data_IF_955097243310
#
_entry.id   IF_955097243310
#
_cell.length_a   1.000
_cell.length_b   1.000
_cell.length_c   1.000
_cell.angle_alpha   90.00
_cell.angle_beta   90.00
_cell.angle_gamma   90.00
#
_symmetry.space_group_name_H-M   'P 1'
#
loop_
_entity.id
_entity.type
_entity.pdbx_description
1 polymer ?
#
# COMPACT_ATOMS: atom_id res chain seq x y z
N UNK A 1 4.29 -23.90 7.42
CA UNK A 1 3.04 -22.90 7.35
C UNK A 1 4.33 -22.09 6.23
N UNK A 2 3.62 -22.27 4.77
CA UNK A 2 3.97 -21.35 4.07
C UNK A 2 3.67 -20.13 3.42
N UNK A 3 3.95 -19.34 3.71
CA UNK A 3 3.75 -17.47 3.81
C UNK A 3 3.85 -17.72 2.09
N UNK A 4 2.27 -17.33 1.88
CA UNK A 4 1.65 -16.90 0.82
C UNK A 4 2.25 -15.62 -0.06
N UNK A 5 3.26 -16.01 -1.33
CA UNK A 5 3.78 -15.28 -1.85
C UNK A 5 2.53 -14.36 -2.55
N UNK A 6 1.73 -13.62 -2.00
CA UNK A 6 0.44 -12.96 -2.85
C UNK A 6 1.19 -11.92 -3.82
N UNK A 7 1.72 -12.05 -4.75
CA UNK A 7 2.11 -10.68 -5.86
C UNK A 7 0.52 -9.98 -6.24
N UNK A 8 0.82 -8.77 -5.40
CA UNK A 8 -0.51 -7.88 -6.09
C UNK A 8 -0.87 -6.68 -7.17
N UNK A 9 -1.08 -7.02 -8.11
CA UNK A 9 -1.71 -6.05 -8.74
C UNK A 9 -2.71 -4.87 -8.65
N UNK A 10 -2.68 -3.83 -7.87
CA UNK A 10 -2.97 -2.53 -7.63
C UNK A 10 -3.09 -1.32 -8.32
N UNK A 11 -3.76 -0.37 -8.44
CA UNK A 11 -3.70 1.20 -9.06
C UNK A 11 -3.92 1.73 -8.13
N UNK A 12 -2.76 2.75 -7.89
CA UNK A 12 -2.81 4.28 -7.38
C UNK A 12 -3.85 5.09 -8.56
N UNK A 13 -4.83 5.52 -8.08
CA UNK A 13 -5.50 6.32 -9.11
C UNK A 13 -5.40 7.78 -8.71
N UNK A 14 -5.84 9.14 -9.06
CA UNK A 14 -5.93 10.34 -8.45
C UNK A 14 -7.28 10.82 -8.08
N UNK A 15 -7.99 9.51 -7.87
CA UNK A 15 -9.69 9.72 -7.04
C UNK A 15 -9.03 10.03 -5.61
N UNK A 16 -10.03 11.15 -4.99
CA UNK A 16 -9.70 11.61 -3.53
C UNK A 16 -10.53 10.60 -2.69
N UNK A 17 -10.01 10.66 -1.70
CA UNK A 17 -10.69 9.83 -0.84
C UNK A 17 -10.66 10.71 0.55
N UNK A 18 -11.32 11.64 0.57
CA UNK A 18 -11.76 13.07 2.24
C UNK A 18 -11.25 12.17 3.35
N UNK A 19 -12.38 11.10 3.61
CA UNK A 19 -12.09 10.90 4.81
C UNK A 19 -10.97 9.90 5.06
N UNK A 20 -9.90 9.47 4.50
CA UNK A 20 -8.46 8.90 4.36
C UNK A 20 -7.15 10.24 4.36
N UNK A 21 -8.47 11.26 3.49
CA UNK A 21 -6.80 12.16 3.06
C UNK A 21 -5.81 11.77 2.38
N UNK A 22 -6.24 11.18 0.79
CA UNK A 22 -5.60 10.32 0.31
C UNK A 22 -6.25 10.45 -0.76
N UNK A 23 -5.85 9.51 -1.80
CA UNK A 23 -6.21 9.12 -3.26
C UNK A 23 -6.48 7.26 -3.09
N UNK A 24 -7.72 7.51 -3.84
CA UNK A 24 -8.02 5.91 -3.91
C UNK A 24 -6.92 4.26 -4.51
N UNK A 25 -7.15 3.62 -3.64
CA UNK A 25 -6.12 2.68 -4.44
C UNK A 25 -7.54 1.60 -4.92
N UNK A 26 -7.15 1.22 -6.45
CA UNK A 26 -7.86 0.23 -6.94
C UNK A 26 -7.09 -0.77 -6.65
N UNK A 27 -8.44 -1.90 -6.74
CA UNK A 27 -7.62 -3.28 -6.19
C UNK A 27 -8.57 -4.22 -6.73
N UNK A 28 -8.82 -4.47 -8.11
CA UNK A 28 -10.15 -5.53 -8.62
C UNK A 28 -9.94 -6.76 -8.26
N UNK A 29 -8.46 -7.54 -7.81
CA UNK A 29 -8.24 -8.41 -7.47
C UNK A 29 -8.42 -8.80 -5.53
N UNK A 30 -9.09 -7.63 -5.18
CA UNK A 30 -9.07 -7.85 -3.49
C UNK A 30 -7.80 -8.25 -3.02
N UNK A 31 -6.66 -8.44 -3.40
CA UNK A 31 -5.73 -9.37 -3.13
C UNK A 31 -4.92 -8.38 -2.07
N UNK A 32 -5.27 -7.10 -1.92
CA UNK A 32 -4.49 -6.28 -0.92
C UNK A 32 -4.86 -6.51 0.45
N UNK A 33 -6.25 -6.49 0.79
CA UNK A 33 -7.01 -7.12 2.07
C UNK A 33 -6.21 -8.25 2.85
N UNK A 34 -5.31 -9.52 1.93
CA UNK A 34 -4.60 -10.19 2.56
C UNK A 34 -3.44 -9.83 3.05
N UNK A 35 -3.04 -8.87 2.48
CA UNK A 35 -1.48 -8.37 2.49
C UNK A 35 -1.49 -6.78 3.68
N UNK A 36 -2.82 -5.89 3.06
CA UNK A 36 -2.64 -4.68 4.33
C UNK A 36 -4.65 -4.56 4.28
N UNK A 37 -4.92 -5.14 5.02
CA UNK A 37 -6.33 -5.59 5.76
C UNK A 37 -6.42 -4.00 6.21
N UNK A 38 -7.54 -3.73 5.50
CA UNK A 38 -8.62 -2.35 5.35
C UNK A 38 -8.23 -1.00 4.66
N UNK A 39 -6.83 -1.40 3.92
CA UNK A 39 -6.66 0.13 3.17
C UNK A 39 -7.13 0.15 1.91
N UNK A 40 -7.97 1.19 2.39
CA UNK A 40 -8.26 1.85 0.92
C UNK A 40 -8.10 3.11 0.66
N UNK A 41 -6.86 3.80 0.49
CA UNK A 41 -5.81 5.17 0.08
C UNK A 41 -4.75 4.74 -0.08
N UNK A 42 -4.44 5.43 -0.55
CA UNK A 42 -2.51 5.64 -0.75
C UNK A 42 -2.51 7.15 -0.69
N UNK A 43 -1.49 7.64 0.04
CA UNK A 43 -0.46 9.00 0.48
C UNK A 43 0.71 8.69 0.19
N UNK A 44 1.32 9.72 -0.79
CA UNK A 44 2.74 10.25 -0.92
C UNK A 44 3.46 11.02 -0.16
N UNK A 45 4.19 10.52 0.63
CA UNK A 45 5.18 10.84 2.09
C UNK A 45 6.53 11.06 1.27
N UNK A 46 7.46 12.08 1.89
CA UNK A 46 8.64 12.61 1.19
C UNK A 46 9.47 10.98 1.62
N UNK A 47 9.11 10.41 2.51
CA UNK A 47 9.90 8.78 2.57
C UNK A 47 9.60 7.80 1.74
N UNK A 48 8.66 8.05 0.94
CA UNK A 48 7.75 7.25 0.86
C UNK A 48 6.54 7.07 0.18
N UNK A 49 5.82 5.80 -0.05
CA UNK A 49 4.10 6.33 0.27
C UNK A 49 3.33 5.20 1.57
N UNK A 50 2.67 5.98 1.89
CA UNK A 50 1.54 5.15 2.56
C UNK A 50 0.69 4.82 2.78
N UNK A 51 0.10 3.66 2.92
CA UNK A 51 -1.60 2.97 3.27
C UNK A 51 -2.02 3.51 3.95
N UNK A 52 -3.28 3.77 4.25
CA UNK A 52 -4.20 4.09 4.63
C UNK A 52 -5.48 3.62 4.59
N UNK A 53 -6.46 3.59 6.18
CA UNK A 53 -7.49 3.28 6.14
C UNK A 53 -8.56 4.46 5.99
N UNK A 54 -10.20 4.21 5.82
CA UNK A 54 -10.94 5.17 5.68
C UNK A 54 -11.06 6.14 6.74
N UNK A 55 -10.58 5.96 8.18
CA UNK A 55 -10.34 7.03 9.51
C UNK A 55 -9.14 7.61 9.22
N UNK A 56 -8.33 7.41 8.62
CA UNK A 56 -6.89 8.57 8.05
C UNK A 56 -5.66 7.83 8.72
N UNK A 57 -5.82 6.27 9.38
CA UNK A 57 -5.11 5.99 9.95
C UNK A 57 -3.97 5.19 9.72
N UNK A 58 -2.88 5.53 8.99
CA UNK A 58 -1.69 4.99 8.70
C UNK A 58 -1.51 3.08 8.77
N UNK A 59 -2.04 2.60 7.92
CA UNK A 59 -1.95 1.10 8.09
C UNK A 59 0.23 0.76 7.50
N UNK A 60 0.38 1.05 7.25
CA UNK A 60 1.50 0.79 6.51
C UNK A 60 2.33 1.85 5.86
N UNK A 61 3.61 2.14 5.84
CA UNK A 61 4.83 3.01 5.02
C UNK A 61 5.57 1.91 4.45
N UNK A 62 5.30 2.49 2.87
CA UNK A 62 6.69 1.45 1.95
C UNK A 62 7.71 2.80 2.01
N UNK A 63 8.72 2.32 2.65
CA UNK A 63 10.18 3.82 2.54
C UNK A 63 10.37 3.29 0.80
N UNK A 64 10.72 3.76 0.59
CA UNK A 64 11.42 4.33 -1.36
C UNK A 64 12.28 3.73 -0.65
N UNK A 65 13.10 2.92 -1.73
CA UNK A 65 14.08 2.73 -1.96
C UNK A 65 14.96 3.81 -2.74
N UNK A 66 16.27 3.48 -2.81
CA UNK A 66 16.91 4.09 -4.00
C UNK A 66 17.02 4.47 -5.48
N UNK A 67 16.44 3.48 -5.63
CA UNK A 67 15.97 3.08 -7.08
C UNK A 67 15.19 3.78 -7.77
N UNK A 68 14.19 4.73 -6.66
CA UNK A 68 12.80 5.56 -6.68
C UNK A 68 11.69 4.57 -7.37
N UNK A 69 11.92 3.32 -7.59
CA UNK A 69 10.84 2.46 -8.19
C UNK A 69 10.48 1.56 -7.39
N UNK A 70 10.77 1.06 -6.33
CA UNK A 70 10.60 0.30 -5.20
C UNK A 70 10.45 0.62 -3.76
N UNK A 71 9.38 0.45 -2.84
CA UNK A 71 9.88 0.85 -1.61
C UNK A 71 9.33 -0.33 -0.63
N UNK A 72 10.04 -0.71 0.58
CA UNK A 72 9.63 -1.67 0.91
C UNK A 72 9.02 -1.50 2.63
N UNK A 73 8.21 -2.47 3.26
CA UNK A 73 7.92 -2.53 4.81
C UNK A 73 7.88 -3.49 5.57
N UNK A 74 8.43 -3.67 6.63
CA UNK A 74 7.79 -4.37 7.32
C UNK A 74 6.09 -4.95 8.08
N UNK A 75 5.83 -6.31 7.30
CA UNK A 75 4.41 -6.40 8.05
C UNK A 75 4.78 -7.89 8.74
N UNK A 76 3.22 -8.00 9.81
CA UNK A 76 3.41 -8.87 10.66
C UNK A 76 3.39 -10.10 9.90
N UNK A 77 4.40 -11.01 9.70
CA UNK A 77 4.90 -11.75 8.78
C UNK A 77 5.88 -11.72 7.64
N UNK A 78 6.13 -10.85 7.38
CA UNK A 78 7.97 -10.95 6.51
C UNK A 78 7.83 -9.42 6.19
N UNK A 79 8.73 -8.81 5.23
CA UNK A 79 8.59 -7.86 4.47
C UNK A 79 7.87 -7.81 2.90
N UNK A 80 6.95 -6.45 2.95
CA UNK A 80 6.36 -6.25 1.88
C UNK A 80 6.97 -5.37 0.60
N UNK A 81 7.15 -5.75 -0.40
CA UNK A 81 7.32 -4.71 -1.74
C UNK A 81 6.66 -4.31 -2.06
N UNK A 82 6.41 -3.44 -2.31
CA UNK A 82 5.86 -2.38 -3.35
C UNK A 82 6.53 -1.75 -4.59
N UNK A 83 6.08 -2.48 -6.09
CA UNK A 83 7.42 -1.68 -7.04
C UNK A 83 5.97 -1.60 -8.06
N UNK A 84 6.61 -0.09 -8.67
CA UNK A 84 6.11 0.30 -9.76
C UNK A 84 6.51 -0.44 -10.96
N UNK A 85 5.15 -0.39 -11.90
CA UNK A 85 5.26 -1.42 -12.97
C UNK A 85 4.89 -0.59 -14.10
#
# INVERSE_FOLDING_TARGET
METPTATCAITFTTRRVESANGWAIDDPGGCLAAVVSGAVAWRPIPEGVALAADDRRTLVVFNAAADGQTGTASLNGGTATLRRT
#
